data_IF_852027802778
#
_entry.id   IF_852027802778
#
_cell.length_a   1.000
_cell.length_b   1.000
_cell.length_c   1.000
_cell.angle_alpha   90.00
_cell.angle_beta   90.00
_cell.angle_gamma   90.00
#
_symmetry.space_group_name_H-M   'P 1'
#
loop_
_entity.id
_entity.type
_entity.pdbx_description
1 polymer ?
#
# COMPACT_ATOMS: atom_id res chain seq x y z
N UNK A 1 8.58 51.00 -46.22
CA UNK A 1 9.36 51.33 -44.37
C UNK A 1 9.05 49.63 -43.64
N UNK A 2 9.99 49.24 -43.28
CA UNK A 2 10.02 47.90 -42.53
C UNK A 2 10.47 48.58 -41.30
N UNK A 3 9.61 48.62 -40.40
CA UNK A 3 9.85 48.83 -38.86
C UNK A 3 10.53 48.08 -38.26
N UNK A 4 11.49 48.53 -37.96
CA UNK A 4 12.56 47.72 -36.80
C UNK A 4 11.97 47.59 -35.29
N UNK A 5 11.56 46.44 -35.63
CA UNK A 5 11.28 46.02 -34.23
C UNK A 5 12.42 46.23 -33.44
N UNK A 6 11.82 46.59 -32.43
CA UNK A 6 13.13 46.87 -31.16
C UNK A 6 13.49 45.76 -30.13
N UNK A 7 14.50 45.71 -30.08
CA UNK A 7 15.63 44.35 -29.37
C UNK A 7 14.47 43.87 -28.28
N UNK A 8 14.23 44.93 -27.58
CA UNK A 8 13.45 44.82 -26.10
C UNK A 8 12.33 43.78 -26.82
N UNK A 9 11.29 43.78 -27.73
CA UNK A 9 10.13 43.45 -28.44
C UNK A 9 10.41 41.95 -28.74
N UNK A 10 11.99 41.75 -29.46
CA UNK A 10 11.95 40.31 -30.00
C UNK A 10 12.57 39.65 -28.34
N UNK A 11 12.73 39.98 -27.50
CA UNK A 11 13.32 39.54 -26.30
C UNK A 11 11.99 38.60 -25.61
N UNK A 12 10.76 40.13 -25.61
CA UNK A 12 9.56 39.56 -25.07
C UNK A 12 8.87 38.96 -25.92
N UNK A 13 8.83 38.81 -26.98
CA UNK A 13 8.13 37.86 -28.05
C UNK A 13 8.70 36.17 -27.78
N UNK A 14 10.36 36.50 -27.78
CA UNK A 14 10.46 35.17 -27.53
C UNK A 14 10.91 34.30 -26.24
N UNK A 15 11.28 35.42 -25.34
CA UNK A 15 10.48 34.56 -23.53
C UNK A 15 8.76 34.57 -23.28
N UNK A 16 8.01 34.79 -24.21
CA UNK A 16 6.62 34.53 -24.34
C UNK A 16 6.38 33.34 -25.16
N UNK A 17 7.08 32.92 -26.19
CA UNK A 17 6.91 31.92 -26.55
C UNK A 17 8.04 30.62 -25.92
N UNK A 18 9.30 30.78 -25.40
CA UNK A 18 9.37 29.93 -24.31
C UNK A 18 8.64 29.77 -23.11
N UNK A 19 8.04 30.79 -22.54
CA UNK A 19 6.92 30.29 -21.53
C UNK A 19 5.90 29.15 -21.87
N UNK A 20 5.36 29.89 -23.29
CA UNK A 20 4.37 28.55 -23.49
C UNK A 20 4.39 27.92 -23.67
N UNK A 21 5.90 27.09 -24.69
CA UNK A 21 6.81 25.83 -24.80
C UNK A 21 6.72 25.25 -23.29
N UNK A 22 7.36 25.75 -22.44
CA UNK A 22 7.89 25.29 -21.30
C UNK A 22 6.66 24.87 -20.39
N UNK A 23 5.13 25.52 -20.44
CA UNK A 23 3.46 25.59 -19.72
C UNK A 23 2.82 24.05 -20.25
N UNK A 24 3.15 24.30 -22.16
CA UNK A 24 2.99 22.62 -22.66
C UNK A 24 3.94 21.77 -21.89
N UNK A 25 4.60 21.59 -22.26
CA UNK A 25 5.77 20.97 -21.73
C UNK A 25 5.86 20.25 -20.68
N UNK A 26 5.24 21.13 -19.26
CA UNK A 26 4.70 21.11 -17.92
C UNK A 26 3.43 20.12 -18.13
N UNK A 27 2.62 20.52 -18.79
CA UNK A 27 0.83 19.91 -19.36
C UNK A 27 0.92 18.36 -19.77
N UNK A 28 2.11 18.65 -20.44
CA UNK A 28 2.39 17.36 -21.38
C UNK A 28 2.90 15.94 -20.53
N UNK A 29 4.47 16.39 -19.63
CA UNK A 29 4.53 15.60 -18.69
C UNK A 29 2.93 14.94 -17.28
N UNK A 30 2.62 16.25 -17.15
CA UNK A 30 1.48 15.85 -16.21
C UNK A 30 0.78 14.90 -16.58
N UNK A 31 0.45 13.60 -16.52
CA UNK A 31 -0.37 13.03 -16.76
C UNK A 31 -1.38 13.09 -15.61
N UNK A 32 -2.60 14.23 -16.36
CA UNK A 32 -3.52 14.71 -15.66
C UNK A 32 -5.09 13.81 -15.63
N UNK A 33 -5.04 12.77 -15.02
CA UNK A 33 -6.45 12.16 -15.06
C UNK A 33 -7.54 12.26 -15.12
N UNK A 34 -7.88 13.86 -14.91
CA UNK A 34 -9.20 14.88 -15.01
C UNK A 34 -9.65 14.79 -16.01
N UNK A 35 -9.54 14.13 -17.38
CA UNK A 35 -10.07 13.64 -18.07
C UNK A 35 -10.67 12.49 -18.63
N UNK A 36 -10.52 11.30 -17.56
CA UNK A 36 -10.55 9.70 -18.20
C UNK A 36 -11.91 9.26 -17.51
N UNK A 37 -12.43 9.03 -18.62
CA UNK A 37 -13.71 8.37 -17.99
C UNK A 37 -13.96 7.09 -16.90
N UNK A 38 -14.76 7.59 -15.38
CA UNK A 38 -14.12 6.41 -14.42
C UNK A 38 -15.54 6.30 -13.78
N UNK A 39 -15.97 5.49 -12.98
CA UNK A 39 -16.50 5.57 -11.32
C UNK A 39 -15.82 5.40 -10.25
N UNK A 40 -16.12 5.65 -9.23
CA UNK A 40 -15.47 6.13 -7.80
C UNK A 40 -16.65 4.83 -7.12
N UNK A 41 -15.40 3.86 -6.28
CA UNK A 41 -16.13 3.18 -5.00
C UNK A 41 -15.28 3.31 -3.74
N UNK A 42 -16.31 3.23 -2.82
CA UNK A 42 -15.76 2.69 -1.73
C UNK A 42 -14.99 1.56 -1.21
N UNK A 43 -13.97 1.48 -0.70
CA UNK A 43 -13.57 0.65 0.17
C UNK A 43 -12.65 0.71 1.62
N UNK A 44 -13.78 -0.03 2.48
CA UNK A 44 -13.76 0.16 4.13
C UNK A 44 -12.77 -0.91 4.36
N UNK A 45 -11.56 -0.64 5.19
CA UNK A 45 -10.45 -1.66 6.09
C UNK A 45 -11.07 -1.11 7.82
N UNK A 46 -10.41 -1.79 8.53
CA UNK A 46 -10.28 -1.31 9.69
C UNK A 46 -8.60 -0.99 10.56
N UNK A 47 -8.04 -1.45 9.19
CA UNK A 47 -6.63 -1.18 9.46
C UNK A 47 -6.08 -1.03 7.82
N UNK A 48 -5.13 0.38 7.37
CA UNK A 48 -5.03 0.81 6.06
C UNK A 48 -3.57 0.98 6.26
N UNK A 49 -2.31 0.48 6.53
CA UNK A 49 -0.98 0.60 6.18
C UNK A 49 -0.53 0.92 5.47
N UNK A 50 0.10 2.32 5.29
CA UNK A 50 0.91 3.36 4.45
C UNK A 50 0.34 3.21 3.44
N UNK A 51 -1.31 3.21 3.10
CA UNK A 51 -1.51 3.81 1.99
C UNK A 51 -2.13 5.16 2.20
N UNK A 52 -1.74 5.95 0.93
CA UNK A 52 -1.88 7.19 1.00
C UNK A 52 -3.09 7.31 -0.17
N UNK A 53 -3.01 9.28 -0.37
CA UNK A 53 -4.17 9.42 -1.51
C UNK A 53 -2.94 10.12 -2.61
N UNK A 54 -3.22 9.56 -4.07
CA UNK A 54 -2.41 9.00 -5.50
C UNK A 54 -1.85 7.60 -5.46
N UNK A 55 -1.86 6.65 -4.32
CA UNK A 55 -1.34 5.61 -4.24
C UNK A 55 -2.39 5.02 -5.64
N UNK A 56 -1.38 4.06 -6.31
CA UNK A 56 -2.32 3.32 -7.09
C UNK A 56 -2.84 2.21 -6.99
N UNK A 57 -3.93 1.88 -7.52
CA UNK A 57 -4.64 0.95 -7.51
C UNK A 57 -4.54 -0.41 -8.34
N UNK A 58 -4.57 -1.66 -8.13
CA UNK A 58 -4.28 -2.52 -9.48
C UNK A 58 -5.72 -3.19 -9.21
N UNK A 59 -6.22 -4.00 -10.36
CA UNK A 59 -7.28 -4.99 -10.40
C UNK A 59 -6.40 -6.68 -10.78
N UNK A 60 -6.08 -7.53 -10.33
CA UNK A 60 -5.23 -8.30 -10.82
C UNK A 60 -4.31 -8.01 -10.85
N UNK A 61 -3.67 -7.65 -10.58
CA UNK A 61 -1.89 -7.13 -10.35
C UNK A 61 -1.77 -5.66 -11.98
N UNK A 62 -2.60 -5.52 -12.31
CA UNK A 62 -3.01 -4.44 -13.25
C UNK A 62 -3.22 -3.01 -13.01
N UNK A 63 -2.36 -2.10 -13.53
CA UNK A 63 -2.88 -0.72 -12.61
C UNK A 63 -4.32 -0.29 -13.03
N UNK A 64 -5.39 0.25 -12.38
CA UNK A 64 -6.91 0.49 -13.11
C UNK A 64 -7.28 1.20 -12.55
N UNK A 65 -6.40 2.44 -11.67
CA UNK A 65 -6.80 3.41 -11.01
C UNK A 65 -6.16 4.15 -9.73
N UNK A 66 -6.50 4.55 -8.85
CA UNK A 66 -5.71 5.73 -7.80
C UNK A 66 -6.91 5.57 -6.58
N UNK A 67 -6.07 5.93 -5.56
CA UNK A 67 -6.57 5.77 -4.38
C UNK A 67 -7.29 7.59 -4.71
N UNK A 68 -8.72 8.33 -4.52
CA UNK A 68 -8.68 10.40 -4.37
C UNK A 68 -8.48 10.65 -2.86
N UNK A 69 -9.08 9.27 -1.71
CA UNK A 69 -9.34 10.06 -0.66
C UNK A 69 -8.78 8.66 0.27
N UNK A 70 -8.44 9.56 1.40
CA UNK A 70 -7.98 8.66 2.50
C UNK A 70 -8.90 9.12 3.80
N UNK A 71 -9.73 8.62 4.70
CA UNK A 71 -10.69 9.09 5.13
C UNK A 71 -10.67 7.72 6.54
N UNK A 72 -10.12 8.57 7.98
CA UNK A 72 -10.31 7.93 9.14
C UNK A 72 -11.41 8.46 9.95
N UNK A 73 -12.58 7.47 10.23
CA UNK A 73 -13.86 7.51 11.09
C UNK A 73 -14.09 6.70 12.21
N UNK A 74 -14.37 7.32 13.08
CA UNK A 74 -14.64 6.18 14.79
C UNK A 74 -16.17 6.13 14.57
N UNK A 75 -16.53 4.47 14.69
CA UNK A 75 -17.57 4.42 14.71
C UNK A 75 -17.69 4.04 16.51
N UNK A 76 -18.95 4.87 16.81
CA UNK A 76 -19.10 4.89 18.19
C UNK A 76 -19.83 4.32 18.88
N UNK A 77 -20.44 3.37 17.86
CA UNK A 77 -21.74 2.30 18.38
C UNK A 77 -20.51 0.62 18.46
N UNK A 78 -19.52 0.77 17.78
CA UNK A 78 -18.66 -0.78 18.04
C UNK A 78 -17.03 -0.24 18.59
N UNK A 79 -17.03 1.04 18.84
CA UNK A 79 -15.30 1.66 19.60
C UNK A 79 -14.70 1.29 18.68
N UNK A 80 -14.30 0.69 17.31
CA UNK A 80 -13.74 0.35 16.59
C UNK A 80 -13.09 1.67 15.09
N UNK A 81 -12.23 2.29 14.93
CA UNK A 81 -11.70 2.87 14.15
C UNK A 81 -11.90 2.16 12.86
N UNK A 82 -12.14 2.96 11.44
CA UNK A 82 -12.32 2.23 10.44
C UNK A 82 -11.58 3.36 9.39
N UNK A 83 -10.86 2.86 8.67
CA UNK A 83 -10.22 3.87 7.54
C UNK A 83 -11.65 3.36 6.14
N UNK A 84 -12.12 4.29 5.54
CA UNK A 84 -12.38 4.17 4.24
C UNK A 84 -12.20 5.05 2.96
N UNK A 85 -11.70 4.69 2.13
CA UNK A 85 -10.67 4.68 1.04
C UNK A 85 -11.91 4.82 0.20
N UNK A 86 -11.43 6.70 -0.30
CA UNK A 86 -12.46 6.39 -1.98
C UNK A 86 -11.59 6.62 -3.01
N UNK A 87 -12.04 5.41 -4.34
CA UNK A 87 -11.19 4.81 -5.00
C UNK A 87 -11.57 5.05 -6.31
N UNK A 88 -10.98 5.99 -7.36
CA UNK A 88 -11.43 5.84 -9.01
C UNK A 88 -10.70 4.87 -9.30
N UNK A 89 -11.47 4.28 -10.55
CA UNK A 89 -11.05 3.32 -11.33
C UNK A 89 -11.92 3.92 -12.68
N UNK A 90 -10.89 3.13 -13.74
CA UNK A 90 -11.28 3.28 -15.59
C UNK A 90 -12.51 2.84 -15.59
N UNK A 91 -13.38 3.33 -16.34
CA UNK A 91 -14.41 2.77 -17.15
C UNK A 91 -14.69 1.36 -16.92
N UNK A 92 -13.54 1.15 -17.95
CA UNK A 92 -13.29 -0.51 -18.78
C UNK A 92 -12.87 -1.54 -17.79
N UNK A 93 -12.65 -0.79 -16.38
CA UNK A 93 -12.94 -2.28 -15.29
C UNK A 93 -14.07 -2.49 -14.69
N UNK A 94 -14.16 -3.72 -14.59
CA UNK A 94 -15.43 -4.37 -14.32
C UNK A 94 -15.06 -5.32 -12.55
N UNK A 95 -15.29 -4.70 -11.48
CA UNK A 95 -15.27 -5.39 -10.56
C UNK A 95 -16.56 -6.12 -9.76
N UNK A 96 -16.13 -7.66 -9.81
CA UNK A 96 -17.65 -8.36 -8.94
C UNK A 96 -17.46 -7.94 -7.44
N UNK A 97 -19.13 -7.97 -7.31
CA UNK A 97 -18.98 -7.92 -5.95
C UNK A 97 -18.91 -8.50 -4.38
N UNK A 98 -18.23 -10.03 -4.92
CA UNK A 98 -17.30 -10.23 -3.91
C UNK A 98 -15.58 -11.13 -4.37
N UNK A 99 -15.54 -9.55 -4.66
CA UNK A 99 -14.24 -9.21 -4.71
C UNK A 99 -13.84 -8.77 -3.32
N UNK A 100 -12.47 -9.34 -3.08
CA UNK A 100 -11.49 -8.93 -2.30
C UNK A 100 -10.57 -7.92 -2.39
N UNK A 101 -10.45 -6.87 -1.60
CA UNK A 101 -9.98 -5.60 -1.55
C UNK A 101 -8.36 -5.78 -0.66
N UNK A 102 -6.94 -5.37 -1.28
CA UNK A 102 -6.07 -5.56 0.56
C UNK A 102 -5.15 -4.59 0.08
N UNK A 103 -4.59 -3.62 1.20
CA UNK A 103 -3.68 -2.96 1.02
C UNK A 103 -2.14 -3.84 1.15
N UNK A 104 -1.57 -3.48 -0.20
CA UNK A 104 -0.11 -4.39 -0.06
C UNK A 104 1.38 -3.45 -0.83
N UNK A 105 2.44 -4.19 -0.57
CA UNK A 105 3.46 -3.19 -0.98
C UNK A 105 4.39 -3.73 -2.00
N UNK A 106 4.30 -2.56 -2.57
CA UNK A 106 5.42 -3.08 -3.65
C UNK A 106 6.89 -3.58 -4.07
N UNK A 107 6.88 -4.70 -3.57
CA UNK A 107 8.56 -5.14 -3.33
C UNK A 107 8.37 -5.26 -1.61
N UNK A 108 9.89 -5.48 -0.99
CA UNK A 108 9.86 -5.36 -0.19
C UNK A 108 10.21 -3.56 0.76
N UNK A 109 9.90 -2.83 0.05
CA UNK A 109 11.03 -1.46 0.90
C UNK A 109 9.81 -0.42 0.08
N UNK A 110 8.34 -0.54 -1.15
CA UNK A 110 7.86 0.12 -2.01
C UNK A 110 6.57 0.86 -1.68
N UNK A 111 6.33 1.61 -2.14
CA UNK A 111 5.37 2.57 -1.46
C UNK A 111 3.68 1.47 -1.36
N UNK A 112 2.85 1.40 -0.86
CA UNK A 112 1.84 0.98 -0.71
C UNK A 112 1.05 1.18 -1.60
N UNK A 113 0.15 -0.06 -2.12
CA UNK A 113 -0.86 0.33 -3.30
C UNK A 113 -2.42 -0.82 -2.45
N UNK A 114 -3.42 -0.73 -3.17
CA UNK A 114 -4.30 -0.81 -3.05
C UNK A 114 -4.62 -2.15 -4.10
N UNK A 115 -4.48 -3.48 -3.57
CA UNK A 115 -4.66 -4.60 -4.69
C UNK A 115 -6.34 -4.98 -4.77
N UNK A 116 -7.13 -5.89 -5.86
CA UNK A 116 -8.40 -5.95 -5.84
C UNK A 116 -8.40 -7.00 -6.88
N UNK A 117 -8.54 -7.77 -5.80
CA UNK A 117 -8.55 -9.37 -6.14
C UNK A 117 -9.84 -9.69 -6.81
N UNK A 118 -10.43 -9.71 -8.04
CA UNK A 118 -11.66 -9.98 -8.82
C UNK A 118 -12.44 -11.55 -8.15
N UNK A 119 -13.37 -11.29 -7.79
CA UNK A 119 -13.89 -11.90 -7.29
C UNK A 119 -14.56 -13.24 -8.39
N UNK A 120 -15.80 -13.80 -8.36
CA UNK A 120 -16.33 -14.92 -9.50
C UNK A 120 -17.63 -14.64 -10.07
N UNK A 121 -18.27 -13.38 -9.21
CA UNK A 121 -19.88 -13.13 -9.65
C UNK A 121 -19.84 -11.74 -10.45
N UNK A 122 -19.38 -11.88 -11.52
CA UNK A 122 -19.66 -11.13 -13.05
C UNK A 122 -21.10 -11.05 -12.74
N UNK A 123 -22.23 -11.44 -12.66
CA UNK A 123 -23.22 -11.28 -12.59
C UNK A 123 -23.80 -10.09 -12.03
N UNK A 124 -23.39 -9.84 -10.67
CA UNK A 124 -23.06 -8.66 -9.57
C UNK A 124 -21.97 -7.61 -9.53
N UNK A 125 -21.73 -6.99 -10.61
CA UNK A 125 -20.93 -5.86 -10.63
C UNK A 125 -21.11 -4.54 -9.54
N UNK A 126 -19.58 -4.52 -8.82
CA UNK A 126 -19.46 -3.00 -8.39
C UNK A 126 -20.00 -2.03 -9.35
N UNK A 127 -20.85 -0.64 -9.22
CA UNK A 127 -21.12 0.51 -9.69
C UNK A 127 -20.55 2.19 -8.57
N UNK A 128 -20.38 2.92 -9.30
CA UNK A 128 -20.50 4.13 -8.74
C UNK A 128 -20.98 4.25 -7.50
N UNK A 129 -20.21 4.63 -6.30
CA UNK A 129 -20.85 4.90 -4.87
C UNK A 129 -21.02 3.13 -4.18
N UNK A 130 -20.89 2.76 -4.69
CA UNK A 130 -21.03 1.01 -4.05
C UNK A 130 -19.49 0.57 -3.31
N UNK A 131 -19.75 0.11 -2.30
CA UNK A 131 -19.00 -0.45 -1.08
C UNK A 131 -18.32 -1.82 -1.25
N UNK A 132 -17.09 -1.87 -0.95
CA UNK A 132 -15.86 -3.40 -0.93
C UNK A 132 -15.45 -3.47 0.33
N UNK A 133 -16.16 -4.67 0.83
CA UNK A 133 -14.95 -4.53 2.14
C UNK A 133 -13.58 -5.08 2.17
N UNK A 134 -12.60 -4.73 2.39
CA UNK A 134 -11.39 -4.56 2.57
C UNK A 134 -10.44 -5.92 3.39
N UNK A 135 -9.82 -6.94 3.19
CA UNK A 135 -9.18 -7.54 3.76
C UNK A 135 -7.92 -6.84 4.91
N UNK A 136 -8.59 -6.35 6.17
CA UNK A 136 -7.08 -6.04 6.99
C UNK A 136 -5.99 -6.83 6.53
N UNK A 137 -4.68 -6.73 6.49
CA UNK A 137 -3.00 -7.28 6.59
C UNK A 137 -2.75 -8.07 7.68
N UNK A 138 -2.92 -9.23 7.69
CA UNK A 138 -2.59 -9.57 9.10
C UNK A 138 -1.25 -9.22 9.77
N UNK A 139 -1.52 -8.98 11.17
CA UNK A 139 -0.52 -7.99 12.25
C UNK A 139 0.60 -8.71 11.82
N UNK A 140 2.03 -8.12 11.90
CA UNK A 140 3.14 -8.89 12.35
C UNK A 140 3.45 -10.18 13.51
N UNK A 141 2.49 -9.56 14.34
CA UNK A 141 2.08 -10.40 15.43
C UNK A 141 1.23 -11.66 15.63
N UNK A 142 0.48 -11.71 14.01
CA UNK A 142 -0.40 -12.68 14.06
C UNK A 142 0.61 -13.58 13.45
N UNK A 143 1.16 -13.16 12.33
CA UNK A 143 2.47 -13.99 11.81
C UNK A 143 3.09 -14.44 12.87
N UNK A 144 3.70 -13.85 13.54
CA UNK A 144 4.49 -14.51 14.83
C UNK A 144 3.78 -15.27 15.45
N UNK A 145 2.44 -15.29 15.90
CA UNK A 145 1.66 -16.50 16.50
C UNK A 145 1.48 -17.28 15.92
N UNK A 146 1.18 -17.02 14.81
CA UNK A 146 1.35 -18.35 13.92
C UNK A 146 2.68 -19.01 13.79
N UNK A 147 3.40 -18.64 13.43
CA UNK A 147 5.27 -19.07 13.23
C UNK A 147 5.42 -19.94 14.73
N UNK A 148 4.88 -19.19 16.10
CA UNK A 148 5.51 -19.76 17.32
C UNK A 148 4.01 -21.16 17.40
N UNK A 149 3.04 -21.42 16.92
CA UNK A 149 1.97 -22.09 17.45
C UNK A 149 2.60 -23.16 16.34
N UNK A 150 3.39 -23.23 15.01
CA UNK A 150 3.99 -24.13 14.27
C UNK A 150 4.62 -24.95 14.71
N UNK A 151 5.43 -23.66 15.19
CA UNK A 151 6.92 -24.56 15.99
C UNK A 151 6.77 -25.60 17.03
N UNK A 152 5.07 -25.10 17.94
CA UNK A 152 4.87 -26.35 19.03
C UNK A 152 4.07 -27.02 18.58
N UNK A 153 3.74 -26.99 17.38
CA UNK A 153 3.38 -28.69 16.71
C UNK A 153 4.17 -29.75 16.23
N UNK A 154 4.95 -28.45 15.49
CA UNK A 154 6.11 -29.60 15.14
C UNK A 154 7.31 -30.28 16.13
N UNK A 155 7.01 -29.64 17.34
CA UNK A 155 7.67 -30.34 18.90
C UNK A 155 6.87 -31.64 19.08
N UNK A 156 5.55 -31.25 19.24
CA UNK A 156 4.20 -32.55 19.46
C UNK A 156 4.41 -33.46 18.45
N UNK A 157 4.63 -32.85 17.11
CA UNK A 157 4.93 -34.04 16.28
C UNK A 157 5.90 -34.80 16.81
N UNK A 158 7.20 -34.52 16.69
CA UNK A 158 8.23 -35.22 16.79
C UNK A 158 8.21 -35.83 18.08
N UNK A 159 7.93 -35.39 19.15
CA UNK A 159 7.65 -36.13 20.32
C UNK A 159 6.39 -37.19 20.16
N UNK A 160 5.51 -37.27 18.86
CA UNK A 160 4.60 -38.32 18.96
C UNK A 160 5.18 -39.35 17.73
N UNK A 161 6.00 -39.33 17.05
CA UNK A 161 6.99 -39.84 15.65
C UNK A 161 8.17 -40.34 16.45
N UNK A 162 8.54 -40.68 17.47
CA UNK A 162 9.79 -41.17 18.48
C UNK A 162 10.12 -42.86 18.39
N UNK A 163 8.83 -43.32 17.73
CA UNK A 163 8.94 -44.42 17.08
C UNK A 163 9.21 -45.28 15.62
N UNK A 164 9.13 -44.07 14.58
CA UNK A 164 8.96 -44.07 13.23
C UNK A 164 10.15 -43.49 12.87
N UNK A 165 10.79 -42.52 13.55
CA UNK A 165 12.11 -41.63 12.71
C UNK A 165 13.41 -42.51 13.34
N UNK A 166 14.13 -42.50 12.06
CA UNK A 166 16.12 -42.69 13.13
C UNK A 166 15.80 -41.63 13.70
N UNK A 167 17.19 -41.76 14.29
CA UNK A 167 17.89 -40.96 15.47
C UNK A 167 18.67 -40.09 14.80
N UNK A 168 19.32 -40.24 13.55
CA UNK A 168 20.17 -39.06 12.64
C UNK A 168 18.76 -38.01 12.39
N UNK A 169 17.71 -38.16 11.98
CA UNK A 169 17.03 -37.60 11.21
C UNK A 169 16.12 -36.62 12.08
N UNK A 170 15.66 -37.25 13.56
CA UNK A 170 15.70 -36.68 14.72
C UNK A 170 16.38 -35.66 14.91
N UNK A 171 17.58 -35.62 14.97
CA UNK A 171 19.11 -34.35 15.25
C UNK A 171 18.60 -33.49 14.44
N UNK A 172 18.59 -34.02 12.83
CA UNK A 172 18.87 -33.10 12.14
C UNK A 172 17.04 -31.82 12.43
N UNK A 173 16.00 -32.68 12.45
CA UNK A 173 15.19 -32.00 12.83
C UNK A 173 15.15 -30.98 13.86
N UNK A 174 15.75 -31.59 15.57
CA UNK A 174 15.62 -30.66 16.02
C UNK A 174 16.48 -29.38 15.64
N UNK A 175 17.43 -29.77 15.06
CA UNK A 175 18.51 -28.51 14.85
C UNK A 175 17.97 -27.78 13.96
N UNK A 176 16.73 -27.97 12.89
CA UNK A 176 15.94 -26.83 12.35
C UNK A 176 15.28 -26.48 13.06
N UNK A 177 14.38 -26.70 13.67
CA UNK A 177 13.44 -26.36 14.74
C UNK A 177 14.31 -25.26 15.79
N UNK A 178 15.37 -25.25 15.57
CA UNK A 178 16.15 -24.71 16.94
C UNK A 178 16.70 -23.74 16.04
N UNK A 179 16.99 -23.35 14.70
CA UNK A 179 16.92 -22.50 13.74
C UNK A 179 16.22 -21.60 13.48
N UNK A 180 15.09 -22.24 13.04
CA UNK A 180 13.82 -21.63 12.99
C UNK A 180 13.45 -20.54 13.80
N UNK A 181 13.29 -21.35 15.87
CA UNK A 181 13.51 -19.94 16.94
C UNK A 181 14.02 -19.22 16.38
N UNK A 182 15.27 -19.44 16.08
CA UNK A 182 16.45 -18.33 16.34
C UNK A 182 16.09 -17.12 15.76
N UNK A 183 15.60 -17.78 14.07
CA UNK A 183 15.08 -16.86 13.02
C UNK A 183 13.77 -16.37 13.46
N UNK A 184 13.17 -16.65 13.83
CA UNK A 184 11.85 -16.35 14.45
C UNK A 184 12.17 -14.91 15.49
N UNK A 185 12.67 -15.28 16.43
CA UNK A 185 13.46 -13.86 17.05
C UNK A 185 14.25 -13.20 17.01
N UNK A 186 14.99 -13.29 16.22
CA UNK A 186 15.72 -12.34 14.94
C UNK A 186 15.04 -11.59 14.32
N UNK A 187 13.85 -11.79 13.75
CA UNK A 187 12.62 -11.12 13.20
C UNK A 187 11.88 -10.49 14.15
N UNK A 188 11.59 -10.87 15.22
CA UNK A 188 10.38 -10.16 16.40
C UNK A 188 11.62 -8.73 16.52
N UNK A 189 12.56 -9.12 17.07
CA UNK A 189 13.73 -8.30 17.07
C UNK A 189 14.02 -6.72 16.22
N UNK A 190 14.15 -7.33 15.10
CA UNK A 190 14.66 -6.89 13.80
C UNK A 190 13.06 -5.80 13.48
N UNK A 191 11.82 -6.34 13.73
CA UNK A 191 10.60 -5.65 13.29
C UNK A 191 10.26 -4.53 14.22
N UNK A 192 10.83 -5.08 15.49
CA UNK A 192 10.54 -4.19 16.95
C UNK A 192 11.82 -2.72 17.01
N UNK A 193 12.71 -3.02 16.51
CA UNK A 193 13.67 -1.93 15.98
C UNK A 193 13.04 -0.86 15.02
N UNK A 194 12.58 -1.81 13.75
CA UNK A 194 12.24 -0.85 12.75
C UNK A 194 10.82 0.01 13.05
N UNK A 195 9.87 -0.71 13.95
CA UNK A 195 8.63 0.32 14.81
C UNK A 195 9.06 1.42 15.37
N UNK A 196 10.28 1.00 16.21
CA UNK A 196 10.90 2.44 17.35
C UNK A 196 11.21 2.98 16.23
N UNK A 197 12.32 2.84 14.90
CA UNK A 197 12.78 3.71 13.76
C UNK A 197 14.34 4.08 14.43
N UNK A 198 14.32 2.60 14.91
CA UNK A 198 16.07 2.64 15.29
C UNK A 198 16.87 2.29 14.50
N UNK A 199 17.88 2.12 14.11
CA UNK A 199 18.60 2.06 12.85
C UNK A 199 19.03 2.55 11.64
N UNK A 200 19.80 2.36 11.02
CA UNK A 200 19.67 3.18 9.41
C UNK A 200 18.37 3.05 8.59
N UNK A 201 17.69 1.89 8.15
CA UNK A 201 16.77 1.62 7.99
C UNK A 201 15.53 2.41 8.59
N UNK A 202 15.07 2.08 10.25
CA UNK A 202 14.22 2.30 10.77
C UNK A 202 14.16 4.87 11.06
N UNK A 203 15.51 4.85 10.78
CA UNK A 203 15.64 6.15 10.82
C UNK A 203 15.18 6.95 9.15
N UNK A 204 15.17 6.41 8.20
CA UNK A 204 14.61 6.32 7.00
C UNK A 204 13.22 6.43 6.68
N UNK A 205 12.58 5.22 7.52
CA UNK A 205 10.75 5.11 7.42
C UNK A 205 10.50 6.19 8.51
N UNK A 206 10.99 6.77 8.92
CA UNK A 206 10.34 7.50 10.75
C UNK A 206 9.66 9.20 9.19
N UNK A 207 8.36 9.11 9.37
CA UNK A 207 7.68 10.13 8.25
C UNK A 207 9.01 12.06 8.97
N UNK A 208 8.92 12.21 7.99
CA UNK A 208 9.96 13.89 8.75
C UNK A 208 8.67 14.56 8.83
N UNK A 209 8.05 15.28 10.69
CA UNK A 209 7.49 15.57 11.10
C UNK A 209 7.90 17.06 10.55
N UNK A 210 6.95 17.29 9.73
CA UNK A 210 6.53 19.08 8.59
C UNK A 210 6.38 19.50 10.44
N UNK A 211 7.35 20.76 10.45
CA UNK A 211 7.39 21.78 11.55
C UNK A 211 6.06 22.64 11.60
N UNK A 212 5.12 22.24 11.76
CA UNK A 212 3.87 23.31 12.16
C UNK A 212 4.67 24.87 12.34
N UNK A 213 5.05 25.60 11.39
CA UNK A 213 5.62 27.24 12.25
C UNK A 213 4.14 27.56 12.55
N UNK A 214 4.05 27.73 14.19
CA UNK A 214 3.43 28.69 14.78
C UNK A 214 3.95 29.98 15.00
N UNK A 215 2.92 30.47 13.81
CA UNK A 215 2.35 31.88 13.83
C UNK A 215 2.35 32.78 14.89
N UNK A 216 2.59 33.03 15.81
CA UNK A 216 2.11 33.71 16.72
C UNK A 216 1.97 35.52 16.15
N UNK A 217 0.81 35.90 15.92
CA UNK A 217 0.48 37.49 16.26
C UNK A 217 -0.41 37.68 16.72
#
# INVERSE_FOLDING_TARGET
>A
MAGRVNLEVKVGIFAFIALIILTLAVFSISEIYIFRPGYQIKVNFSFASGITVGAPVRVAGIEAGEVKEVNLSYDENKGKARVTLSVWLDKGIKIPRDSLAHVSILGLIGEAYLEIVPGQDYAHLLKGGDLLIGCDPPSTEALMDVAYRLGESFENFLGSADEVLDDDTKVDLKETIHNFREFSCSLKVITGRLERGEGKLGAWLKPKKTRKKTRDK
#
